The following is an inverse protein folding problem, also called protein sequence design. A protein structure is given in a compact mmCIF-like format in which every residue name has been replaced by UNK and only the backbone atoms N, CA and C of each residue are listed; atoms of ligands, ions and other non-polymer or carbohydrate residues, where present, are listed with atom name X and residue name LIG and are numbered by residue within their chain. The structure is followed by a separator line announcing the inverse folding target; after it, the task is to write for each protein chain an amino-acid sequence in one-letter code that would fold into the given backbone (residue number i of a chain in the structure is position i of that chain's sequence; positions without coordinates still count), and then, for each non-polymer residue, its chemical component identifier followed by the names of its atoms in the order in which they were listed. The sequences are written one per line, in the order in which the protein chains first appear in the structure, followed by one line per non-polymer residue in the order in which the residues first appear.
data_IF_561873871673
#
_entry.id   IF_561873871673
#
_cell.length_a   1.000
_cell.length_b   1.000
_cell.length_c   1.000
_cell.angle_alpha   90.00
_cell.angle_beta   90.00
_cell.angle_gamma   90.00
#
_symmetry.space_group_name_H-M   'P 1'
#
loop_
_entity.id
_entity.type
_entity.pdbx_description
1 polymer ?
#
# COMPACT_ATOMS: atom_id res chain seq x y z
N UNK A 1 7.57 18.75 -34.19
CA UNK A 1 7.90 18.72 -32.77
C UNK A 1 7.71 17.98 -31.70
N UNK A 2 8.57 17.58 -30.75
CA UNK A 2 8.35 16.25 -29.95
C UNK A 2 6.45 16.73 -29.35
N UNK A 3 5.60 15.74 -29.35
CA UNK A 3 4.59 15.71 -29.07
C UNK A 3 4.47 15.79 -27.05
N UNK A 4 5.85 15.64 -26.76
CA UNK A 4 6.20 15.49 -25.12
C UNK A 4 7.60 15.41 -24.83
N UNK A 5 8.01 15.12 -23.79
CA UNK A 5 9.24 15.03 -23.02
C UNK A 5 9.81 13.45 -23.14
N UNK A 6 11.32 13.79 -23.70
CA UNK A 6 11.23 12.57 -24.13
C UNK A 6 11.32 11.28 -22.45
N UNK A 7 10.56 10.22 -22.30
CA UNK A 7 10.28 9.55 -21.34
C UNK A 7 10.60 8.02 -21.25
N UNK A 8 11.12 7.10 -20.65
CA UNK A 8 11.40 5.98 -20.71
C UNK A 8 10.17 5.15 -19.90
N UNK A 9 9.72 5.09 -19.09
CA UNK A 9 8.69 4.54 -18.34
C UNK A 9 7.08 4.89 -18.87
N UNK A 10 7.14 6.03 -19.73
CA UNK A 10 6.21 6.93 -19.84
C UNK A 10 6.38 6.94 -21.50
N UNK A 11 5.38 7.09 -22.36
CA UNK A 11 5.06 7.77 -23.80
C UNK A 11 4.25 8.32 -23.42
N UNK A 12 4.63 9.83 -25.08
CA UNK A 12 4.01 10.53 -24.99
C UNK A 12 3.68 10.99 -26.56
N UNK A 13 2.07 9.86 -26.91
CA UNK A 13 1.36 9.76 -28.01
C UNK A 13 0.48 11.00 -28.33
N UNK A 14 0.30 11.25 -29.68
CA UNK A 14 -0.57 12.11 -30.10
C UNK A 14 -1.76 11.24 -30.91
N UNK A 15 -3.15 11.22 -30.97
CA UNK A 15 -4.57 10.39 -31.18
C UNK A 15 -4.47 10.92 -32.67
N UNK A 16 -5.44 10.11 -33.30
CA UNK A 16 -5.74 10.78 -34.52
C UNK A 16 -6.44 12.06 -34.53
N UNK A 17 -7.16 12.38 -33.70
CA UNK A 17 -7.79 13.67 -33.12
C UNK A 17 -7.10 14.61 -32.32
N UNK A 18 -5.62 14.29 -32.40
CA UNK A 18 -5.05 15.80 -31.62
C UNK A 18 -5.04 15.76 -30.24
N UNK A 19 -5.68 14.82 -29.69
CA UNK A 19 -5.46 14.76 -27.52
C UNK A 19 -4.21 13.59 -27.44
N UNK A 20 -3.65 14.90 -26.01
CA UNK A 20 -2.06 13.72 -26.09
C UNK A 20 -2.51 12.34 -25.19
N UNK A 21 -1.51 11.74 -25.42
CA UNK A 21 -1.81 10.87 -24.67
C UNK A 21 -0.48 10.10 -23.63
N UNK A 22 -0.52 10.21 -22.73
CA UNK A 22 0.22 9.83 -21.37
C UNK A 22 0.09 8.51 -21.24
N UNK A 23 0.97 7.50 -21.68
CA UNK A 23 0.68 6.09 -22.02
C UNK A 23 2.11 5.69 -20.69
N UNK A 24 2.06 5.11 -20.04
CA UNK A 24 2.12 3.93 -18.75
C UNK A 24 2.90 2.60 -19.18
N UNK A 25 4.06 3.02 -19.78
CA UNK A 25 4.40 1.19 -19.94
C UNK A 25 5.70 0.82 -19.61
N UNK A 26 6.30 0.66 -18.38
CA UNK A 26 7.14 0.42 -17.99
C UNK A 26 7.91 -0.98 -18.55
N UNK A 27 9.33 -0.51 -19.58
CA UNK A 27 9.71 -1.44 -19.85
C UNK A 27 10.32 -2.79 -19.34
N UNK A 28 10.24 -3.92 -19.77
CA UNK A 28 11.18 -5.11 -19.37
C UNK A 28 10.24 -5.77 -18.39
N UNK A 29 8.68 -5.12 -18.27
CA UNK A 29 8.16 -5.66 -16.95
C UNK A 29 6.48 -6.16 -17.72
N UNK A 30 6.05 -6.98 -17.35
CA UNK A 30 4.41 -7.28 -17.56
C UNK A 30 3.54 -6.30 -16.89
N UNK A 31 3.96 -5.76 -15.62
CA UNK A 31 2.67 -4.62 -15.18
C UNK A 31 3.60 -3.56 -15.18
N UNK A 32 2.63 -2.57 -14.99
CA UNK A 32 3.17 -0.95 -14.58
C UNK A 32 3.59 -0.85 -13.38
N UNK A 33 4.62 -0.76 -12.53
CA UNK A 33 4.54 0.00 -11.17
C UNK A 33 5.37 0.86 -11.18
N UNK A 34 5.41 2.17 -9.90
CA UNK A 34 5.75 3.06 -10.02
C UNK A 34 7.30 3.03 -9.36
N UNK A 35 8.16 2.61 -10.05
CA UNK A 35 9.81 2.74 -9.77
C UNK A 35 9.62 4.15 -9.47
N UNK A 36 11.34 4.89 -8.59
CA UNK A 36 11.84 5.63 -8.37
C UNK A 36 12.40 6.47 -9.71
N UNK A 37 12.37 5.79 -11.16
CA UNK A 37 12.34 6.73 -12.96
C UNK A 37 10.86 6.71 -13.34
N UNK A 38 9.91 6.35 -12.65
CA UNK A 38 8.56 6.45 -12.75
C UNK A 38 8.20 7.64 -12.13
N UNK A 39 8.41 7.80 -11.13
CA UNK A 39 8.37 9.14 -9.80
C UNK A 39 8.53 10.52 -11.03
N UNK A 40 10.33 10.03 -11.13
CA UNK A 40 10.51 11.26 -11.57
C UNK A 40 10.03 11.72 -12.68
N UNK A 41 9.86 10.83 -13.68
CA UNK A 41 9.42 10.93 -15.20
C UNK A 41 7.91 11.49 -15.03
N UNK A 42 6.95 11.27 -14.02
CA UNK A 42 5.55 11.89 -13.94
C UNK A 42 5.68 13.30 -13.30
N UNK A 43 7.09 13.42 -12.95
CA UNK A 43 7.47 14.98 -12.01
C UNK A 43 7.91 15.73 -13.00
N UNK A 44 8.59 15.16 -14.18
CA UNK A 44 8.85 15.71 -15.83
C UNK A 44 8.15 16.14 -16.75
N UNK A 45 7.24 15.15 -16.42
CA UNK A 45 5.86 15.52 -17.39
C UNK A 45 4.88 16.38 -16.64
N UNK A 46 4.69 16.42 -15.44
CA UNK A 46 4.08 17.21 -14.81
C UNK A 46 4.69 18.77 -15.07
N UNK A 47 5.56 19.07 -14.97
CA UNK A 47 6.17 20.42 -15.25
C UNK A 47 5.94 20.92 -17.00
N UNK A 48 6.02 19.91 -17.49
CA UNK A 48 6.11 20.22 -19.21
C UNK A 48 4.17 20.32 -19.75
N UNK A 49 3.70 19.76 -19.08
CA UNK A 49 2.00 19.64 -18.55
C UNK A 49 1.60 21.35 -18.81
N UNK A 50 2.24 21.64 -17.27
CA UNK A 50 1.75 23.03 -17.21
C UNK A 50 1.98 24.12 -18.06
N UNK A 51 3.25 23.71 -18.52
CA UNK A 51 3.79 24.75 -19.68
C UNK A 51 3.14 24.64 -21.02
N UNK A 52 2.57 23.57 -21.58
CA UNK A 52 2.07 23.04 -22.95
C UNK A 52 1.06 23.89 -23.75
N UNK A 53 1.39 23.92 -24.65
CA UNK A 53 0.07 24.15 -25.54
C UNK A 53 -1.31 23.03 -25.55
N UNK A 54 -1.15 21.91 -25.03
CA UNK A 54 -2.02 21.08 -25.34
C UNK A 54 -3.69 21.17 -24.43
N UNK A 55 -4.72 20.75 -25.43
CA UNK A 55 -5.76 20.67 -24.89
C UNK A 55 -6.41 20.08 -23.60
N UNK A 56 -5.20 18.87 -23.55
CA UNK A 56 -5.31 18.33 -22.32
C UNK A 56 -4.92 16.86 -22.67
N UNK A 57 -4.71 15.74 -21.84
CA UNK A 57 -3.90 14.35 -21.73
C UNK A 57 -5.01 13.23 -21.43
N UNK A 58 -4.77 12.19 -22.08
CA UNK A 58 -5.48 11.14 -21.62
C UNK A 58 -4.71 10.26 -21.07
N UNK A 59 -4.50 9.78 -20.15
CA UNK A 59 -3.25 8.52 -18.98
C UNK A 59 -4.09 7.24 -19.67
N UNK A 60 -3.20 6.58 -19.77
CA UNK A 60 -3.97 4.61 -20.46
C UNK A 60 -2.79 3.94 -19.96
N UNK A 61 -2.64 2.76 -19.60
CA UNK A 61 -1.78 1.77 -19.71
C UNK A 61 -1.28 0.95 -21.06
N UNK A 62 -0.16 1.51 -21.14
CA UNK A 62 0.51 0.26 -22.07
C UNK A 62 0.47 -1.49 -22.22
N UNK A 63 -0.09 -1.69 -20.99
CA UNK A 63 -0.44 -3.04 -20.73
C UNK A 63 -1.30 -3.59 -20.73
N UNK A 64 -1.55 -4.81 -21.47
CA UNK A 64 -3.01 -5.45 -21.44
C UNK A 64 -3.20 -6.08 -20.38
N UNK A 65 -3.25 -6.14 -19.35
CA UNK A 65 -3.24 -7.03 -17.62
C UNK A 65 -3.80 -6.24 -16.76
N UNK A 66 -3.43 -4.72 -16.77
CA UNK A 66 -3.19 -4.03 -15.93
C UNK A 66 -3.40 -2.01 -16.35
N UNK A 67 -4.09 -1.50 -15.63
CA UNK A 67 -3.28 -0.34 -15.39
C UNK A 67 -2.34 0.03 -14.91
N UNK A 68 -2.01 -0.25 -13.46
CA UNK A 68 -0.66 0.12 -12.66
C UNK A 68 -1.18 -0.70 -11.35
N UNK A 69 0.09 -1.66 -10.54
CA UNK A 69 -0.19 -2.42 -9.64
C UNK A 69 0.44 -1.72 -8.27
N UNK A 70 0.88 -0.62 -7.98
CA UNK A 70 1.24 -0.01 -7.14
C UNK A 70 2.69 0.47 -7.48
N UNK A 71 3.54 0.25 -6.01
CA UNK A 71 4.92 0.98 -6.32
C UNK A 71 5.53 0.04 -6.82
N UNK A 72 6.94 -0.04 -6.44
CA UNK A 72 7.99 -1.07 -6.91
C UNK A 72 8.52 -1.61 -5.67
N UNK A 73 7.88 -2.39 -5.23
CA UNK A 73 8.45 -2.52 -3.54
C UNK A 73 9.90 -3.34 -3.20
N UNK A 74 10.86 -3.55 -4.27
CA UNK A 74 11.72 -4.04 -4.41
C UNK A 74 12.99 -2.65 -4.51
N UNK A 75 12.37 -1.92 -5.12
CA UNK A 75 13.15 -0.28 -4.78
C UNK A 75 12.68 0.21 -3.22
N UNK A 76 11.50 -0.39 -2.76
CA UNK A 76 11.01 -0.01 -1.40
C UNK A 76 11.81 -0.27 -0.59
N UNK A 77 12.25 -1.33 -0.30
CA UNK A 77 13.33 -2.18 0.74
C UNK A 77 14.67 -1.64 0.40
N UNK A 78 15.15 -1.01 -1.03
CA UNK A 78 16.69 -0.38 -1.04
C UNK A 78 16.34 1.18 -0.51
N UNK A 79 15.30 1.49 -0.56
CA UNK A 79 14.75 2.93 0.20
C UNK A 79 14.85 2.74 1.65
N UNK A 80 14.08 1.87 2.15
CA UNK A 80 14.34 1.72 3.59
C UNK A 80 16.06 1.35 4.53
N UNK A 81 16.37 0.31 3.97
CA UNK A 81 17.77 0.41 3.69
C UNK A 81 18.66 2.00 3.78
N UNK A 82 18.80 2.30 3.39
CA UNK A 82 18.75 4.01 2.89
C UNK A 82 18.83 4.83 4.20
N UNK A 83 17.45 4.83 4.17
CA UNK A 83 17.05 5.55 5.22
C UNK A 83 17.52 5.31 6.65
N UNK A 84 17.44 3.66 7.04
CA UNK A 84 18.14 3.30 8.52
C UNK A 84 19.22 3.23 8.48
N UNK A 85 19.88 3.88 7.35
CA UNK A 85 21.62 4.01 7.23
C UNK A 85 21.88 4.98 7.97
N UNK A 86 20.89 5.57 7.45
CA UNK A 86 21.56 7.42 8.16
C UNK A 86 21.32 7.82 9.67
N UNK A 87 22.04 8.72 10.17
CA UNK A 87 21.56 9.56 11.03
C UNK A 87 20.50 9.63 11.68
N UNK A 88 19.98 9.13 13.32
CA UNK A 88 18.34 9.01 13.31
C UNK A 88 17.45 10.61 12.97
N UNK A 89 18.66 11.51 13.36
CA UNK A 89 18.10 12.84 13.61
C UNK A 89 17.89 13.51 11.53
N UNK A 90 18.26 12.56 10.81
CA UNK A 90 17.92 13.31 9.38
C UNK A 90 17.18 12.25 8.70
N UNK A 91 16.77 10.98 9.37
CA UNK A 91 15.16 9.89 9.07
C UNK A 91 14.29 10.46 8.84
N UNK A 92 14.08 11.10 9.43
CA UNK A 92 12.72 11.17 9.03
C UNK A 92 12.41 12.87 7.87
N UNK A 93 13.55 13.60 7.61
CA UNK A 93 13.68 14.01 6.46
C UNK A 93 13.54 13.70 5.15
N UNK A 94 14.83 12.57 5.55
CA UNK A 94 15.32 11.40 4.02
C UNK A 94 13.93 10.57 3.84
N UNK A 95 12.86 10.36 4.63
CA UNK A 95 12.19 9.34 4.33
C UNK A 95 10.96 10.69 3.56
N UNK A 96 10.64 11.72 3.91
CA UNK A 96 9.85 12.42 3.42
C UNK A 96 10.53 12.75 2.21
N UNK A 97 11.57 13.45 1.87
CA UNK A 97 11.94 13.64 1.32
C UNK A 97 11.68 12.79 -0.28
N UNK A 98 12.49 11.13 0.11
CA UNK A 98 12.20 10.46 -0.93
C UNK A 98 11.18 9.90 -1.18
N UNK A 99 9.96 10.05 -0.17
CA UNK A 99 8.73 9.04 -0.43
C UNK A 99 7.42 10.25 -1.23
N UNK A 100 8.07 11.79 -0.86
CA UNK A 100 6.88 12.93 -0.89
C UNK A 100 6.93 13.19 -2.77
N UNK A 101 7.94 12.73 -3.29
CA UNK A 101 7.87 12.72 -4.59
C UNK A 101 6.49 12.53 -5.56
N UNK A 102 6.11 11.23 -5.25
CA UNK A 102 5.11 10.58 -6.13
C UNK A 102 3.88 11.35 -5.71
N UNK A 103 3.43 11.97 -4.69
CA UNK A 103 2.36 12.66 -3.92
C UNK A 103 2.76 14.17 -4.60
N UNK A 104 3.79 14.21 -4.70
CA UNK A 104 4.14 15.82 -5.28
C UNK A 104 3.78 15.96 -6.33
N UNK A 105 4.53 14.58 -7.46
CA UNK A 105 4.11 14.86 -8.88
C UNK A 105 2.74 14.44 -9.58
N UNK A 106 1.91 14.13 -8.76
CA UNK A 106 0.35 14.09 -8.35
C UNK A 106 -0.44 15.34 -8.74
N UNK A 107 -0.55 15.41 -7.59
CA UNK A 107 -0.33 17.21 -7.10
C UNK A 107 0.01 17.96 -8.13
N UNK A 108 1.20 18.38 -8.75
CA UNK A 108 1.34 18.98 -9.93
C UNK A 108 1.10 18.57 -11.37
N UNK A 109 0.48 17.14 -11.21
CA UNK A 109 -0.20 16.93 -12.91
C UNK A 109 -1.81 17.21 -12.40
N UNK A 110 -1.74 17.07 -11.42
CA UNK A 110 -3.67 17.39 -11.04
C UNK A 110 -3.88 19.17 -11.24
N UNK A 111 -2.69 19.75 -11.23
CA UNK A 111 -2.89 21.29 -11.05
C UNK A 111 -2.58 22.34 -12.12
N UNK A 112 -1.74 21.38 -13.49
CA UNK A 112 -1.13 22.17 -14.38
C UNK A 112 -2.06 22.65 -15.31
N UNK A 113 -3.64 23.46 -14.56
CA UNK A 113 -4.11 23.70 -15.70
C UNK A 113 -5.08 23.03 -16.69
N UNK A 114 -4.52 21.56 -17.20
CA UNK A 114 -4.96 20.80 -18.26
C UNK A 114 -5.84 19.97 -17.82
N UNK A 115 -6.84 19.29 -18.55
CA UNK A 115 -7.61 18.27 -18.45
C UNK A 115 -6.76 17.24 -18.47
N UNK A 116 -7.10 16.07 -17.34
CA UNK A 116 -6.29 15.05 -17.03
C UNK A 116 -7.75 13.58 -17.00
N UNK A 117 -7.76 13.45 -18.24
CA UNK A 117 -8.76 12.05 -18.09
C UNK A 117 -7.76 10.69 -18.17
N UNK A 118 -7.92 9.64 -17.24
CA UNK A 118 -7.70 8.62 -17.00
C UNK A 118 -8.59 7.09 -17.58
N UNK A 119 -7.99 6.19 -18.49
CA UNK A 119 -8.38 5.52 -19.14
C UNK A 119 -8.49 3.87 -18.48
N UNK A 120 -9.31 3.65 -17.74
CA UNK A 120 -8.86 1.83 -16.65
C UNK A 120 -9.48 0.76 -17.42
N UNK A 121 -8.99 0.42 -18.10
CA UNK A 121 -9.05 -1.02 -18.91
C UNK A 121 -9.07 -2.26 -17.84
N UNK A 122 -7.96 -2.21 -16.50
CA UNK A 122 -7.54 -2.79 -16.14
C UNK A 122 -7.92 -2.30 -14.44
N UNK A 123 -6.77 -3.48 -13.52
CA UNK A 123 -6.17 -3.31 -12.08
C UNK A 123 -5.70 -1.88 -11.74
N UNK A 124 -5.77 -1.01 -11.01
CA UNK A 124 -5.50 0.14 -10.40
C UNK A 124 -5.12 0.18 -9.18
N UNK A 125 -4.03 -0.07 -8.65
CA UNK A 125 -4.37 -0.89 -7.26
C UNK A 125 -2.40 0.35 -6.37
N UNK A 126 -2.92 0.69 -5.17
CA UNK A 126 -2.13 1.19 -4.46
C UNK A 126 -2.01 2.51 -5.25
N UNK A 127 -0.28 2.91 -5.50
CA UNK A 127 0.18 4.02 -6.23
C UNK A 127 -0.35 4.10 -8.22
N UNK A 128 -1.22 3.29 -8.39
CA UNK A 128 -1.70 3.33 -9.38
C UNK A 128 -3.31 3.63 -9.35
N UNK A 129 -3.90 3.36 -8.30
CA UNK A 129 -5.50 4.17 -7.83
C UNK A 129 -4.92 5.80 -7.75
N UNK A 130 -4.09 6.01 -6.87
CA UNK A 130 -3.55 7.12 -6.43
C UNK A 130 -3.43 8.17 -7.80
N UNK A 131 -2.21 7.41 -8.54
CA UNK A 131 -2.53 8.18 -9.97
C UNK A 131 -3.56 8.10 -10.49
N UNK A 132 -4.54 7.18 -10.97
CA UNK A 132 -6.11 7.30 -11.31
C UNK A 132 -6.74 8.39 -10.39
N UNK A 133 -6.59 8.69 -9.25
CA UNK A 133 -7.53 9.57 -8.26
C UNK A 133 -6.93 10.70 -8.55
N UNK A 134 -5.81 11.31 -9.06
CA UNK A 134 -5.58 12.62 -9.40
C UNK A 134 -5.85 13.00 -10.83
N UNK A 135 -6.25 12.50 -11.46
CA UNK A 135 -6.94 12.75 -12.88
C UNK A 135 -7.83 13.39 -12.34
N UNK A 136 -8.76 14.23 -13.15
CA UNK A 136 -9.96 15.28 -13.17
C UNK A 136 -11.69 13.82 -13.79
N UNK A 137 -11.19 13.26 -14.04
CA UNK A 137 -11.90 12.49 -15.26
C UNK A 137 -11.72 11.01 -15.15
N UNK A 138 -12.37 10.19 -14.89
CA UNK A 138 -11.98 8.37 -14.71
C UNK A 138 -13.34 7.72 -15.29
N UNK A 139 -12.88 7.34 -16.30
CA UNK A 139 -13.78 5.95 -17.27
C UNK A 139 -12.93 5.05 -17.32
N UNK A 140 -14.04 4.09 -16.74
CA UNK A 140 -13.96 2.26 -16.19
C UNK A 140 -14.22 1.49 -17.14
N UNK A 141 -14.17 0.84 -17.78
CA UNK A 141 -14.45 -0.15 -18.83
C UNK A 141 -14.90 -1.64 -17.28
N UNK A 142 -16.45 -1.95 -17.63
CA UNK A 142 -17.24 -2.61 -17.56
C UNK A 142 -16.64 -3.80 -17.28
N UNK A 143 -15.83 -4.53 -16.58
CA UNK A 143 -15.07 -5.79 -16.51
C UNK A 143 -14.61 -6.08 -15.45
N UNK A 144 -14.14 -7.19 -14.64
CA UNK A 144 -14.15 -7.73 -13.25
C UNK A 144 -12.90 -7.21 -13.09
N UNK A 145 -11.98 -7.15 -13.93
CA UNK A 145 -10.31 -6.70 -13.57
C UNK A 145 -10.15 -5.17 -13.46
N UNK A 146 -11.04 -4.35 -14.19
CA UNK A 146 -10.76 -2.97 -13.68
C UNK A 146 -11.66 -2.86 -12.57
N UNK A 147 -10.78 -2.80 -11.61
CA UNK A 147 -10.87 -1.95 -10.29
C UNK A 147 -10.07 -1.18 -9.98
N UNK A 148 -10.03 -0.38 -8.72
CA UNK A 148 -9.71 0.79 -8.27
C UNK A 148 -9.49 0.05 -6.75
N UNK A 149 -8.41 0.08 -6.22
CA UNK A 149 -7.84 -0.17 -4.73
C UNK A 149 -6.72 -0.05 -4.01
N UNK A 150 -6.44 0.15 -2.54
CA UNK A 150 -5.19 0.66 -2.27
C UNK A 150 -4.80 -0.44 -0.78
N UNK A 151 -4.47 -1.13 -1.36
CA UNK A 151 -4.09 -2.53 -0.52
C UNK A 151 -2.80 -2.52 0.24
N UNK A 152 -2.29 -1.14 0.61
CA UNK A 152 -0.96 -0.96 1.38
C UNK A 152 -1.06 -1.36 3.02
N UNK A 153 -2.15 -1.03 3.27
CA UNK A 153 -2.57 -1.58 4.80
C UNK A 153 -1.97 -3.29 5.09
N UNK A 154 -2.55 -4.06 4.06
CA UNK A 154 -2.08 -5.67 4.21
C UNK A 154 -0.79 -6.13 4.00
N UNK A 155 0.06 -5.07 3.70
CA UNK A 155 1.37 -5.09 3.84
C UNK A 155 2.59 -4.46 4.57
N UNK A 156 1.74 -3.73 5.06
CA UNK A 156 2.57 -2.68 6.61
C UNK A 156 2.15 -1.70 5.89
N UNK A 157 1.73 -0.96 4.80
CA UNK A 157 2.00 0.54 4.60
C UNK A 157 0.79 0.95 5.00
N UNK A 158 0.86 2.69 4.39
CA UNK A 158 -0.43 3.57 3.74
C UNK A 158 -0.30 4.23 2.38
N UNK A 159 -1.14 4.34 1.85
CA UNK A 159 -1.25 5.00 0.38
C UNK A 159 -0.65 6.82 0.69
N UNK A 160 0.71 6.72 0.31
CA UNK A 160 1.64 7.58 0.53
C UNK A 160 1.59 8.73 -0.63
N UNK A 161 1.08 8.82 -1.64
CA UNK A 161 0.78 9.08 -2.80
C UNK A 161 -0.64 10.45 -2.96
N UNK A 162 -0.95 10.40 -1.65
CA UNK A 162 -2.61 11.34 -1.14
C UNK A 162 -3.31 10.66 -1.45
N UNK A 163 -3.58 8.99 -1.49
CA UNK A 163 -4.84 8.30 -1.52
C UNK A 163 -5.30 8.08 -0.18
N UNK A 164 -5.06 8.57 0.69
CA UNK A 164 -5.56 8.66 2.00
C UNK A 164 -6.05 10.35 1.80
N UNK A 165 -5.53 11.18 1.14
CA UNK A 165 -6.41 12.20 1.14
C UNK A 165 -7.08 12.57 -0.10
N UNK A 166 -7.23 11.71 -1.08
CA UNK A 166 -7.95 12.03 -2.48
C UNK A 166 -9.81 11.15 -2.11
N UNK A 167 -9.46 9.88 -1.61
CA UNK A 167 -10.11 8.97 -1.64
C UNK A 167 -11.23 9.50 -0.91
N UNK A 168 -11.08 9.80 0.00
CA UNK A 168 -12.19 10.31 1.28
C UNK A 168 -12.89 11.69 0.89
N UNK A 169 -12.34 12.58 0.30
CA UNK A 169 -12.91 13.39 -0.63
C UNK A 169 -13.72 13.38 -1.90
N UNK A 170 -12.85 12.12 -3.07
CA UNK A 170 -13.96 11.63 -3.84
C UNK A 170 -15.42 10.99 -3.14
N UNK A 171 -14.99 10.25 -2.57
CA UNK A 171 -16.74 9.50 -1.96
C UNK A 171 -16.68 9.16 -0.57
N UNK A 172 -16.22 10.20 0.76
CA UNK A 172 -16.59 9.59 1.77
C UNK A 172 -15.81 9.15 2.63
N UNK A 173 -15.76 9.75 4.25
CA UNK A 173 -14.51 8.54 4.94
C UNK A 173 -15.05 7.50 5.21
N UNK A 174 -16.84 6.93 5.39
CA UNK A 174 -17.39 6.06 6.04
C UNK A 174 -16.91 4.75 4.38
N UNK A 175 -17.05 5.13 3.33
CA UNK A 175 -17.11 4.60 2.34
C UNK A 175 -15.29 4.37 1.56
N UNK A 176 -14.47 5.16 1.75
CA UNK A 176 -13.25 4.83 1.96
C UNK A 176 -12.46 4.37 3.29
N UNK A 177 -12.62 4.26 3.71
CA UNK A 177 -12.43 3.00 5.19
C UNK A 177 -11.68 1.73 4.87
N UNK A 178 -13.32 1.10 4.16
CA UNK A 178 -12.94 -0.57 3.54
C UNK A 178 -11.54 -0.39 2.46
N UNK A 179 -11.62 0.56 1.75
CA UNK A 179 -10.19 0.66 0.84
C UNK A 179 -9.17 0.64 1.11
N UNK A 180 -9.31 1.60 2.33
CA UNK A 180 -7.98 1.80 2.87
C UNK A 180 -7.66 1.07 3.83
N UNK A 181 -8.34 0.52 4.94
CA UNK A 181 -7.70 -0.38 5.93
C UNK A 181 -7.68 -1.96 5.55
N UNK A 182 -8.91 -2.51 5.04
CA UNK A 182 -9.25 -3.93 4.34
C UNK A 182 -8.67 -3.86 2.87
N UNK A 183 -8.13 -3.00 2.08
CA UNK A 183 -7.68 -3.33 0.86
C UNK A 183 -8.63 -4.00 0.18
N UNK A 184 -9.89 -3.46 0.03
CA UNK A 184 -11.33 -3.70 -0.86
C UNK A 184 -11.07 -2.58 -2.11
N UNK A 185 -11.97 -3.70 -3.03
CA UNK A 185 -11.57 -2.95 -4.42
C UNK A 185 -12.85 -2.70 -5.10
N UNK A 186 -13.45 -1.65 -5.85
CA UNK A 186 -14.64 -1.06 -6.47
C UNK A 186 -14.19 -0.63 -7.97
N UNK A 187 -15.48 -1.23 -8.36
CA UNK A 187 -15.31 -1.14 -10.16
C UNK A 187 -16.42 -1.11 -10.55
N UNK A 188 -16.90 -1.50 -11.92
CA UNK A 188 -18.10 -1.26 -12.58
C UNK A 188 -19.31 -0.18 -12.00
N UNK A 189 -20.35 -0.86 -11.79
CA UNK A 189 -21.27 0.55 -11.47
C UNK A 189 -21.20 0.75 -10.02
N UNK A 190 -20.41 0.46 -9.13
CA UNK A 190 -20.30 0.16 -7.63
C UNK A 190 -19.17 1.83 -7.59
N UNK A 191 -17.95 1.64 -8.57
CA UNK A 191 -17.44 2.54 -9.10
C UNK A 191 -18.19 4.01 -9.33
N UNK A 192 -18.97 3.94 -10.17
CA UNK A 192 -20.05 4.75 -10.45
C UNK A 192 -20.69 5.83 -9.14
N UNK A 193 -21.73 5.02 -9.07
CA UNK A 193 -22.07 4.70 -7.55
C UNK A 193 -21.89 5.43 -6.42
N UNK A 194 -20.24 5.43 -6.09
CA UNK A 194 -19.80 6.18 -5.08
C UNK A 194 -18.93 7.35 -5.25
N UNK A 195 -18.84 7.38 -6.75
CA UNK A 195 -18.44 8.84 -7.27
C UNK A 195 -16.95 8.61 -7.33
N UNK A 196 -16.51 7.54 -7.52
CA UNK A 196 -15.00 6.90 -7.51
C UNK A 196 -14.53 6.87 -9.30
N UNK A 197 -15.50 6.25 -9.99
CA UNK A 197 -15.42 7.03 -11.49
C UNK A 197 -16.48 7.84 -11.95
N UNK A 198 -16.31 8.12 -12.98
CA UNK A 198 -17.26 9.08 -13.64
C UNK A 198 -17.98 8.50 -15.05
N UNK A 199 -17.70 7.45 -15.82
CA UNK A 199 -18.05 6.83 -16.92
C UNK A 199 -17.63 5.48 -17.01
N UNK A 200 -18.88 4.20 -17.01
CA UNK A 200 -18.44 3.03 -17.25
C UNK A 200 -18.76 2.61 -18.42
N UNK A 201 -17.95 2.35 -19.89
CA UNK A 201 -17.97 1.76 -20.72
C UNK A 201 -17.74 0.33 -21.09
N UNK A 202 -18.10 -0.28 -22.72
CA UNK A 202 -17.91 -1.33 -22.66
C UNK A 202 -16.18 -1.59 -22.73
N UNK A 203 -15.64 -2.69 -23.03
CA UNK A 203 -14.41 -2.76 -22.94
C UNK A 203 -13.45 -2.47 -23.82
N UNK A 204 -12.98 -1.88 -24.13
CA UNK A 204 -12.45 -0.83 -25.11
C UNK A 204 -12.58 0.13 -25.73
N UNK A 205 -14.00 0.62 -24.82
CA UNK A 205 -14.04 2.21 -25.18
C UNK A 205 -13.71 3.13 -24.45
N UNK A 206 -12.94 2.89 -23.28
CA UNK A 206 -12.38 3.67 -22.63
C UNK A 206 -11.63 4.71 -22.77
N UNK A 207 -10.36 4.87 -23.30
CA UNK A 207 -9.98 5.44 -24.43
C UNK A 207 -11.01 7.00 -25.18
N UNK A 208 -11.65 6.07 -25.95
CA UNK A 208 -12.43 7.04 -26.90
C UNK A 208 -13.25 7.84 -25.69
N UNK A 209 -14.12 7.30 -24.44
CA UNK A 209 -14.10 8.07 -23.84
C UNK A 209 -13.71 9.27 -23.40
N UNK A 210 -12.38 8.97 -22.97
CA UNK A 210 -11.77 9.99 -22.37
C UNK A 210 -11.29 10.78 -22.98
N UNK A 211 -10.85 10.77 -24.76
CA UNK A 211 -10.96 11.61 -25.38
C UNK A 211 -12.15 12.43 -25.88
N UNK A 212 -12.91 11.65 -25.48
CA UNK A 212 -14.27 12.91 -25.35
C UNK A 212 -14.19 14.00 -24.77
N UNK A 213 -14.47 13.35 -23.41
CA UNK A 213 -14.39 14.03 -22.37
C UNK A 213 -13.27 15.04 -22.31
N UNK A 214 -11.83 15.02 -22.33
CA UNK A 214 -11.11 16.00 -22.68
C UNK A 214 -11.43 16.63 -24.24
N UNK A 215 -11.59 16.14 -25.23
CA UNK A 215 -12.20 17.32 -26.23
C UNK A 215 -12.97 18.33 -25.89
N UNK A 216 -14.10 18.06 -24.85
CA UNK A 216 -15.21 18.71 -24.74
C UNK A 216 -14.59 19.96 -23.92
N UNK A 217 -13.17 20.27 -23.93
CA UNK A 217 -12.79 21.25 -22.89
C UNK A 217 -12.88 21.61 -21.14
N UNK A 218 -13.45 20.44 -20.98
CA UNK A 218 -13.43 21.03 -19.70
C UNK A 218 -12.99 21.57 -18.44
N UNK A 219 -13.19 22.07 -17.06
CA UNK A 219 -12.65 23.05 -16.28
C UNK A 219 -11.73 21.80 -15.88
N UNK A 220 -10.71 21.78 -15.77
CA UNK A 220 -9.52 21.21 -14.79
C UNK A 220 -9.18 21.46 -14.16
N UNK A 221 -10.57 21.44 -12.60
CA UNK A 221 -10.17 21.75 -11.55
C UNK A 221 -10.73 20.77 -10.76
N UNK A 222 -10.49 19.89 -9.69
CA UNK A 222 -10.98 18.95 -8.76
C UNK A 222 -11.87 19.72 -7.92
N UNK A 223 -12.77 18.51 -7.29
CA UNK A 223 -13.85 19.26 -6.50
C UNK A 223 -13.19 20.22 -5.15
N UNK A 224 -12.20 19.33 -4.75
CA UNK A 224 -11.39 20.36 -3.28
C UNK A 224 -10.32 21.30 -3.32
N UNK A 225 -10.67 21.78 -4.60
CA UNK A 225 -9.58 23.05 -5.04
C UNK A 225 -10.69 23.94 -5.79
N UNK A 226 -11.98 23.94 -5.40
CA UNK A 226 -12.73 24.92 -5.72
C UNK A 226 -13.23 25.37 -4.89
N UNK A 227 -13.60 26.81 -4.93
CA UNK A 227 -14.00 27.63 -3.59
C UNK A 227 -15.25 27.57 -3.02
N UNK A 228 -16.15 26.43 -3.68
CA UNK A 228 -17.59 26.28 -2.89
C UNK A 228 -17.30 24.83 -2.22
N UNK A 229 -15.96 23.94 -2.16
CA UNK A 229 -15.94 22.54 -1.92
C UNK A 229 -16.11 22.31 -0.58
N UNK A 230 -17.25 21.83 0.22
CA UNK A 230 -17.12 21.41 1.80
C UNK A 230 -16.68 19.62 1.76
N UNK A 231 -16.42 19.82 2.54
CA UNK A 231 -16.10 18.25 3.38
C UNK A 231 -17.35 18.14 4.61
N UNK A 232 -18.17 17.76 3.63
CA UNK A 232 -19.68 17.51 4.48
C UNK A 232 -19.14 15.96 5.67
N UNK A 233 -18.25 15.43 5.56
CA UNK A 233 -17.99 14.89 5.72
C UNK A 233 -17.14 15.07 8.02
N UNK A 234 -16.70 15.97 7.83
CA UNK A 234 -16.06 16.93 8.69
C UNK A 234 -16.55 16.16 10.09
N UNK A 235 -17.68 16.72 10.17
CA UNK A 235 -18.50 16.73 11.52
C UNK A 235 -18.73 15.65 12.17
N UNK A 236 -18.52 14.13 11.08
CA UNK A 236 -18.49 12.81 11.77
C UNK A 236 -17.66 11.81 11.58
N UNK A 237 -16.42 12.97 11.11
CA UNK A 237 -15.48 11.96 11.29
C UNK A 237 -14.74 11.57 12.17
N UNK A 238 -14.39 11.82 13.80
CA UNK A 238 -14.49 11.50 14.69
C UNK A 238 -14.80 10.58 15.31
N UNK A 239 -16.73 10.43 14.78
CA UNK A 239 -17.07 9.31 15.33
C UNK A 239 -16.84 8.15 14.10
N UNK A 240 -16.56 8.41 13.18
CA UNK A 240 -16.57 7.16 12.30
C UNK A 240 -14.96 6.77 11.95
N UNK A 241 -13.91 7.94 12.57
CA UNK A 241 -12.69 6.91 12.69
C UNK A 241 -12.95 6.00 14.14
N UNK A 242 -13.13 7.05 15.18
CA UNK A 242 -12.96 6.32 16.76
C UNK A 242 -13.87 5.20 16.72
N UNK A 243 -14.71 4.75 15.90
CA UNK A 243 -15.69 3.20 15.68
C UNK A 243 -14.34 2.48 15.04
N UNK A 244 -13.65 3.02 13.31
CA UNK A 244 -12.88 1.86 13.18
C UNK A 244 -11.68 1.75 13.77
N UNK A 245 -11.21 2.74 14.43
CA UNK A 245 -9.45 2.57 15.08
C UNK A 245 -10.20 1.44 16.19
N UNK A 246 -11.05 1.72 16.97
CA UNK A 246 -11.48 0.60 18.00
C UNK A 246 -11.45 -1.20 17.51
N UNK A 247 -12.58 -1.19 16.19
CA UNK A 247 -12.48 -2.04 15.70
C UNK A 247 -10.38 -2.89 14.97
N UNK A 248 -9.82 -1.49 14.98
CA UNK A 248 -8.55 -2.50 14.49
C UNK A 248 -7.65 -2.60 15.80
N UNK A 249 -7.94 -1.94 16.65
CA UNK A 249 -7.21 -2.02 18.12
C UNK A 249 -7.51 -3.41 18.53
N UNK A 250 -9.04 -3.65 18.64
CA UNK A 250 -9.55 -5.22 18.64
C UNK A 250 -8.94 -6.49 17.99
N UNK A 251 -8.96 -5.96 16.71
CA UNK A 251 -8.42 -7.49 15.68
C UNK A 251 -6.88 -7.45 15.84
N UNK A 252 -6.48 -6.27 16.07
CA UNK A 252 -4.73 -6.24 15.82
C UNK A 252 -4.07 -6.62 17.17
N UNK A 253 -4.69 -5.80 17.96
CA UNK A 253 -4.08 -5.88 19.60
C UNK A 253 -3.24 -4.55 19.38
N UNK A 254 -3.03 -3.83 18.20
CA UNK A 254 -2.54 -2.37 18.22
C UNK A 254 -0.91 -3.26 17.88
N UNK A 255 -0.24 -3.91 17.48
CA UNK A 255 0.97 -4.43 16.58
C UNK A 255 0.68 -4.34 14.95
N UNK A 256 -0.41 -3.44 14.77
CA UNK A 256 -0.14 -3.32 13.36
C UNK A 256 -0.29 -1.74 12.72
N UNK A 257 0.59 -1.14 13.10
CA UNK A 257 0.81 0.50 13.03
C UNK A 257 0.20 0.81 11.70
N UNK A 258 0.29 0.26 10.67
CA UNK A 258 -0.48 0.64 9.60
C UNK A 258 -1.32 1.14 9.00
N UNK A 259 -2.45 0.46 9.83
CA UNK A 259 -4.41 0.92 9.82
C UNK A 259 -4.34 2.08 10.82
N UNK A 260 -3.87 2.45 12.15
CA UNK A 260 -3.81 3.28 12.32
C UNK A 260 -2.70 4.89 11.48
N UNK A 261 -1.86 4.34 11.51
CA UNK A 261 -1.65 5.65 10.52
C UNK A 261 -2.03 5.72 9.59
N UNK A 262 -2.99 5.01 8.86
CA UNK A 262 -4.14 5.31 7.97
C UNK A 262 -5.02 6.65 8.47
N UNK A 263 -5.69 5.66 9.64
CA UNK A 263 -7.13 6.84 10.90
C UNK A 263 -6.25 8.25 11.10
N UNK A 264 -4.61 7.91 11.51
CA UNK A 264 -4.25 9.50 11.87
C UNK A 264 -4.58 10.21 10.36
N UNK A 265 -3.83 10.11 9.37
CA UNK A 265 -3.86 10.21 8.09
C UNK A 265 -5.29 11.04 7.28
N UNK A 266 -6.39 10.21 7.76
CA UNK A 266 -7.71 10.66 7.68
C UNK A 266 -8.04 11.87 8.84
N UNK A 267 -7.93 11.64 9.60
CA UNK A 267 -8.33 12.34 11.34
C UNK A 267 -7.25 13.75 10.84
N UNK A 268 -6.30 13.84 11.02
CA UNK A 268 -5.78 14.94 10.70
C UNK A 268 -5.43 15.87 9.69
N UNK A 269 -5.14 14.92 8.42
CA UNK A 269 -5.06 15.43 6.86
C UNK A 269 -6.45 16.42 6.74
N UNK A 270 -7.96 15.26 6.31
CA UNK A 270 -8.93 15.66 6.19
C UNK A 270 -9.62 17.31 6.39
N UNK A 271 -9.40 17.93 7.56
CA UNK A 271 -9.63 19.28 8.06
C UNK A 271 -8.81 20.03 7.36
N UNK A 272 -8.03 19.90 6.60
CA UNK A 272 -7.03 20.78 5.98
C UNK A 272 -6.95 21.15 4.49
N UNK A 273 -6.56 21.99 4.08
CA UNK A 273 -6.17 22.12 2.46
C UNK A 273 -5.56 21.30 2.39
N UNK A 274 -5.77 20.86 0.97
CA UNK A 274 -5.51 19.85 0.46
C UNK A 274 -3.55 19.31 0.16
N UNK A 275 -2.61 20.52 -0.29
CA UNK A 275 -1.56 20.45 -0.21
C UNK A 275 -1.02 20.17 1.17
N UNK A 276 -1.43 21.20 2.33
CA UNK A 276 -0.93 20.77 4.03
C UNK A 276 -1.51 19.36 4.25
N UNK A 277 -2.35 18.66 3.90
CA UNK A 277 -3.16 17.48 3.95
C UNK A 277 -1.93 16.48 3.67
N UNK A 278 -1.53 16.41 2.16
CA UNK A 278 -0.46 15.15 1.55
C UNK A 278 0.63 15.31 2.33
N UNK A 279 0.95 16.74 3.33
CA UNK A 279 2.46 16.77 3.67
C UNK A 279 1.85 15.87 5.14
N UNK A 280 0.62 16.01 5.82
CA UNK A 280 0.66 15.53 6.89
C UNK A 280 0.21 13.89 6.71
N UNK A 281 0.41 13.75 5.80
CA UNK A 281 0.11 11.91 5.18
C UNK A 281 1.15 11.75 5.17
N UNK A 282 2.77 12.60 4.13
CA UNK A 282 4.09 12.18 4.49
C UNK A 282 4.51 12.13 5.70
N UNK A 283 4.08 13.15 6.53
CA UNK A 283 4.98 13.03 7.66
C UNK A 283 4.18 12.04 8.58
N UNK A 284 3.44 11.38 8.43
CA UNK A 284 3.04 10.11 9.32
C UNK A 284 3.56 8.64 8.62
N UNK A 285 3.43 9.15 7.44
CA UNK A 285 4.08 7.69 6.23
C UNK A 285 5.73 7.68 6.82
N UNK A 286 6.85 8.95 6.83
CA UNK A 286 7.94 9.25 7.43
C UNK A 286 7.89 7.81 8.78
N UNK A 287 7.50 8.40 9.25
CA UNK A 287 7.62 7.43 10.63
C UNK A 287 6.94 6.08 11.09
N UNK A 288 6.19 5.86 10.29
CA UNK A 288 5.62 4.64 9.89
C UNK A 288 6.60 3.67 8.80
N UNK A 289 7.22 4.62 8.08
CA UNK A 289 8.23 3.38 7.52
C UNK A 289 9.20 3.44 8.06
N UNK A 290 9.78 3.65 9.34
CA UNK A 290 11.40 3.54 9.88
C UNK A 290 10.95 2.22 10.81
N UNK A 291 9.72 1.63 10.70
CA UNK A 291 9.34 1.11 11.95
C UNK A 291 9.78 -0.09 11.44
N UNK A 292 9.82 -1.62 12.53
CA UNK A 292 10.20 -2.84 12.37
C UNK A 292 9.21 -3.68 11.38
N UNK A 293 8.07 -3.34 11.72
CA UNK A 293 6.54 -3.86 11.44
C UNK A 293 6.28 -3.67 9.74
N UNK A 294 6.61 -2.85 9.21
CA UNK A 294 6.00 -2.93 7.55
C UNK A 294 7.67 -3.32 7.11
N UNK A 295 8.86 -3.12 7.31
CA UNK A 295 9.62 -3.51 6.42
C UNK A 295 9.32 -5.65 6.90
N UNK A 296 8.60 -6.24 7.96
CA UNK A 296 9.01 -7.77 8.31
C UNK A 296 7.42 -7.76 7.63
N UNK A 297 6.47 -7.08 7.33
CA UNK A 297 5.39 -7.18 6.74
C UNK A 297 5.60 -7.60 5.32
N UNK A 298 6.43 -6.54 4.55
CA UNK A 298 6.33 -6.49 3.35
C UNK A 298 7.52 -7.44 2.73
N UNK A 299 8.36 -8.21 3.56
CA UNK A 299 9.14 -9.12 3.36
C UNK A 299 8.70 -10.69 3.04
N UNK A 300 7.59 -10.65 4.10
CA UNK A 300 6.75 -11.78 4.10
C UNK A 300 6.13 -12.26 3.64
N UNK A 301 4.46 -10.85 3.52
CA UNK A 301 3.49 -11.19 3.03
C UNK A 301 3.27 -10.64 1.47
N UNK A 302 4.02 -10.28 0.96
CA UNK A 302 4.50 -10.01 -0.51
C UNK A 302 5.46 -10.18 -1.25
N UNK A 303 6.59 -10.39 -0.52
CA UNK A 303 7.75 -11.20 -1.61
C UNK A 303 7.66 -12.47 -1.47
N UNK A 304 7.35 -12.79 -0.10
CA UNK A 304 7.34 -14.47 0.49
C UNK A 304 5.96 -14.49 -0.16
N UNK A 305 5.23 -14.21 -0.37
CA UNK A 305 3.67 -14.60 -1.34
C UNK A 305 4.19 -15.01 -2.99
N UNK A 306 4.46 -13.53 -3.56
CA UNK A 306 5.45 -13.78 -4.44
C UNK A 306 6.29 -15.41 -4.95
N UNK A 307 7.10 -15.25 -3.79
CA UNK A 307 8.18 -16.46 -3.83
C UNK A 307 7.23 -17.61 -3.57
N UNK A 308 6.39 -17.90 -3.09
CA UNK A 308 5.83 -19.22 -2.78
C UNK A 308 4.90 -19.34 -3.62
N UNK A 309 3.81 -18.53 -4.48
CA UNK A 309 3.15 -18.47 -5.59
C UNK A 309 4.23 -18.72 -7.16
N UNK A 310 5.11 -18.24 -6.99
CA UNK A 310 6.28 -18.83 -7.97
C UNK A 310 6.46 -20.28 -8.18
N UNK A 311 7.26 -20.62 -6.47
CA UNK A 311 7.82 -22.18 -5.96
C UNK A 311 6.69 -23.19 -6.34
N UNK A 312 5.50 -22.60 -6.03
CA UNK A 312 3.94 -23.72 -5.95
C UNK A 312 3.53 -23.86 -7.53
N UNK A 313 4.08 -22.83 -8.54
CA UNK A 313 3.93 -23.40 -9.78
C UNK A 313 5.01 -24.09 -10.44
N UNK A 314 6.39 -24.43 -9.75
CA UNK A 314 7.36 -24.66 -10.67
C UNK A 314 7.34 -26.39 -10.02
N UNK A 315 6.59 -26.27 -8.63
CA UNK A 315 6.87 -27.74 -7.91
C UNK A 315 7.66 -26.88 -6.31
N UNK A 316 6.91 -26.76 -5.38
CA UNK A 316 7.44 -26.15 -4.15
C UNK A 316 8.12 -27.62 -3.69
N UNK A 317 9.48 -26.78 -2.91
CA UNK A 317 10.41 -28.21 -2.54
C UNK A 317 10.04 -28.62 -1.30
N UNK A 318 10.10 -29.99 -0.89
CA UNK A 318 9.62 -30.24 0.02
C UNK A 318 10.41 -30.23 1.34
N UNK A 319 12.08 -29.34 1.41
CA UNK A 319 12.82 -28.70 2.22
C UNK A 319 11.86 -27.51 3.08
N UNK A 320 11.14 -26.84 2.20
CA UNK A 320 10.31 -25.87 2.57
C UNK A 320 9.38 -26.14 3.40
N UNK A 321 8.23 -27.27 3.12
CA UNK A 321 7.62 -27.53 4.16
C UNK A 321 8.11 -28.31 5.34
N UNK A 322 8.95 -29.02 5.50
CA UNK A 322 9.79 -29.26 6.21
C UNK A 322 10.07 -29.02 7.46
N UNK A 323 11.05 -27.55 6.66
CA UNK A 323 11.33 -26.56 7.51
C UNK A 323 10.32 -25.74 8.35
N UNK A 324 9.10 -25.45 7.43
CA UNK A 324 8.05 -24.82 8.44
C UNK A 324 7.34 -25.59 9.66
N UNK A 325 7.26 -27.31 9.12
CA UNK A 325 6.63 -28.16 9.99
C UNK A 325 7.74 -28.20 11.30
N UNK A 326 8.95 -28.35 10.80
CA UNK A 326 10.20 -27.97 12.10
C UNK A 326 9.54 -26.96 13.14
N UNK A 327 9.61 -25.52 12.35
CA UNK A 327 9.42 -24.77 13.50
C UNK A 327 7.86 -24.61 13.91
N UNK A 328 7.08 -25.12 13.64
CA UNK A 328 5.30 -25.01 13.69
C UNK A 328 5.66 -26.42 14.61
N UNK A 329 6.42 -27.34 14.84
CA UNK A 329 6.62 -28.27 16.28
C UNK A 329 6.96 -27.90 17.29
N UNK A 330 8.12 -26.83 17.04
CA UNK A 330 8.30 -25.86 18.77
C UNK A 330 7.45 -24.93 18.58
N UNK A 331 6.75 -24.06 18.17
CA UNK A 331 5.61 -23.23 18.36
C UNK A 331 4.39 -23.87 18.89
N UNK A 332 4.23 -25.15 18.68
CA UNK A 332 2.74 -25.76 19.11
C UNK A 332 2.38 -25.52 20.39
N UNK A 333 2.05 -24.33 20.96
CA UNK A 333 1.40 -23.96 22.57
C UNK A 333 0.10 -24.71 22.69
N UNK A 334 -0.79 -25.32 21.54
CA UNK A 334 -1.52 -26.35 21.17
C UNK A 334 -1.50 -27.35 22.89
N UNK A 335 -0.05 -27.59 22.71
CA UNK A 335 0.26 -28.88 23.36
C UNK A 335 0.62 -28.49 24.81
N UNK A 336 0.41 -27.43 25.16
CA UNK A 336 1.14 -26.68 26.43
C UNK A 336 0.27 -26.87 27.62
N UNK A 337 0.37 -27.12 29.23
CA UNK A 337 0.06 -27.30 30.26
C UNK A 337 0.19 -25.68 30.94
N UNK A 338 1.34 -25.02 29.99
CA UNK A 338 1.35 -23.66 30.92
C UNK A 338 0.19 -22.56 30.61
N UNK A 339 -0.46 -21.53 31.70
CA UNK A 339 -1.25 -20.85 30.81
C UNK A 339 -0.90 -19.84 30.55
N UNK A 340 0.52 -18.97 31.17
CA UNK A 340 0.67 -17.70 31.21
C UNK A 340 1.60 -17.68 30.00
N UNK A 341 2.66 -19.15 29.20
CA UNK A 341 2.94 -19.15 28.04
C UNK A 341 1.73 -18.91 27.00
N UNK A 342 0.17 -19.78 27.04
CA UNK A 342 -0.92 -19.39 26.04
C UNK A 342 -1.23 -18.50 26.03
N UNK A 343 -1.28 -17.40 27.24
CA UNK A 343 -1.39 -16.09 27.07
C UNK A 343 -0.64 -15.32 26.36
N UNK A 344 0.54 -15.71 26.52
CA UNK A 344 1.71 -14.77 25.83
C UNK A 344 1.69 -14.87 24.79
N UNK A 345 1.33 -16.01 23.87
CA UNK A 345 1.36 -16.38 22.64
C UNK A 345 0.29 -15.62 21.83
N UNK A 346 -1.03 -15.67 22.90
CA UNK A 346 -2.74 -14.98 22.26
C UNK A 346 -2.34 -13.32 22.92
N UNK A 347 -1.63 -12.88 23.27
CA UNK A 347 -1.01 -11.55 23.54
C UNK A 347 -0.29 -10.72 22.54
N UNK A 348 0.62 -11.84 21.93
CA UNK A 348 1.30 -11.22 20.88
C UNK A 348 0.90 -11.70 19.62
N UNK A 349 -0.50 -12.01 19.48
CA UNK A 349 -1.39 -11.80 18.13
C UNK A 349 -1.20 -13.32 17.54
N UNK A 350 -0.64 -14.36 17.62
CA UNK A 350 -0.35 -15.62 17.23
C UNK A 350 -1.36 -15.98 16.98
N UNK A 351 -2.13 -16.71 16.04
CA UNK A 351 -2.91 -17.20 15.47
C UNK A 351 -2.79 -18.65 16.19
N UNK A 352 -3.00 -18.96 17.40
CA UNK A 352 -3.18 -20.52 18.58
C UNK A 352 -4.60 -20.46 18.05
N UNK A 353 -5.01 -21.33 18.21
CA UNK A 353 -6.69 -21.56 18.63
C UNK A 353 -6.47 -21.77 20.45
N UNK A 354 -6.24 -20.38 20.56
CA UNK A 354 -6.35 -20.22 22.27
C UNK A 354 -7.74 -20.28 22.91
N UNK A 355 -7.21 -20.85 24.11
CA UNK A 355 -8.58 -20.89 25.21
C UNK A 355 -9.20 -20.05 25.56
N UNK A 356 -9.11 -18.58 25.04
CA UNK A 356 -9.34 -17.48 25.20
C UNK A 356 -8.65 -16.46 24.36
N UNK A 357 -10.01 -15.74 24.04
CA UNK A 357 -9.52 -14.43 23.02
C UNK A 357 -8.63 -13.49 23.47
N UNK A 358 -7.62 -13.05 23.33
CA UNK A 358 -6.61 -12.03 23.64
C UNK A 358 -7.50 -10.88 23.58
N UNK A 359 -7.51 -9.68 24.47
CA UNK A 359 -8.16 -8.38 24.46
C UNK A 359 -7.43 -7.10 24.44
N UNK A 360 -7.18 -6.39 23.93
CA UNK A 360 -6.41 -4.98 23.47
C UNK A 360 -6.25 -4.62 24.73
N UNK A 361 -4.98 -4.36 25.13
CA UNK A 361 -4.50 -3.93 26.67
C UNK A 361 -4.58 -2.06 26.79
N UNK A 362 -4.79 -2.25 25.58
CA UNK A 362 -4.41 0.29 25.64
C UNK A 362 -3.83 0.13 25.24
N UNK A 363 -2.10 -0.40 24.77
CA UNK A 363 -1.06 -0.48 24.90
C UNK A 363 -0.76 -0.38 22.91
N UNK A 364 -0.52 0.64 22.82
CA UNK A 364 0.34 0.78 21.16
C UNK A 364 1.83 1.20 21.45
N UNK A 365 3.05 0.40 20.52
CA UNK A 365 4.45 0.73 20.80
C UNK A 365 4.82 2.02 20.05
N UNK A 366 5.09 2.82 20.92
CA UNK A 366 5.18 4.56 20.09
C UNK A 366 5.86 4.65 19.18
N UNK A 367 7.62 4.21 19.59
CA UNK A 367 8.65 4.20 18.77
C UNK A 367 9.42 2.84 17.97
N UNK A 368 9.02 1.75 19.37
CA UNK A 368 9.33 0.71 19.30
C UNK A 368 8.69 -0.50 18.68
N UNK A 369 9.18 -1.81 18.91
CA UNK A 369 8.28 -2.65 18.31
C UNK A 369 7.89 -3.32 19.74
N UNK A 370 7.14 -4.00 19.64
CA UNK A 370 5.80 -4.23 20.59
C UNK A 370 6.58 -4.76 21.61
N UNK A 371 6.93 -5.59 21.40
CA UNK A 371 7.69 -6.97 22.05
C UNK A 371 8.73 -6.17 22.81
N UNK A 372 9.28 -4.63 23.00
CA UNK A 372 10.26 -4.05 23.85
C UNK A 372 9.72 -3.56 24.36
N UNK A 373 8.09 -2.97 24.52
CA UNK A 373 7.61 -2.10 25.04
C UNK A 373 6.95 -2.94 26.43
N UNK A 374 6.59 -4.07 25.93
CA UNK A 374 5.41 -5.26 26.54
C UNK A 374 6.29 -5.22 27.95
N UNK A 375 5.94 -4.93 29.42
CA UNK A 375 6.41 -5.57 30.47
C UNK A 375 6.96 -6.73 31.04
N UNK A 376 7.49 -6.52 31.47
CA UNK A 376 8.88 -8.16 32.31
C UNK A 376 7.56 -8.78 32.59
N UNK A 377 7.37 -9.67 32.21
CA UNK A 377 6.50 -11.55 32.85
C UNK A 377 7.36 -12.78 32.64
N UNK A 378 6.90 -13.20 33.39
CA UNK A 378 7.07 -14.79 33.37
C UNK A 378 6.50 -15.45 31.81
N UNK A 379 5.39 -14.75 31.42
CA UNK A 379 4.81 -15.62 30.29
C UNK A 379 5.62 -14.54 29.03
N UNK A 380 6.13 -13.27 29.37
CA UNK A 380 6.81 -12.60 28.56
C UNK A 380 8.34 -13.56 28.03
N UNK A 381 9.22 -13.96 28.96
CA UNK A 381 10.48 -14.84 29.30
C UNK A 381 10.26 -16.10 28.02
N UNK A 382 8.92 -16.68 28.60
CA UNK A 382 8.54 -18.10 28.02
C UNK A 382 8.56 -17.82 26.75
N UNK A 383 8.08 -17.22 26.64
CA UNK A 383 7.55 -16.47 24.89
C UNK A 383 8.68 -15.80 24.16
N UNK A 384 9.82 -15.61 24.66
CA UNK A 384 10.79 -15.00 24.17
C UNK A 384 12.23 -16.26 24.21
N UNK A 385 12.36 -17.02 24.85
CA UNK A 385 12.88 -18.48 25.01
C UNK A 385 12.24 -19.59 23.99
N UNK A 386 11.13 -19.82 23.76
CA UNK A 386 10.62 -20.28 22.51
C UNK A 386 10.57 -19.40 21.43
N UNK A 387 10.60 -18.20 21.14
CA UNK A 387 10.64 -18.04 19.81
C UNK A 387 12.49 -18.11 19.57
N UNK A 388 13.24 -17.70 20.58
CA UNK A 388 14.43 -18.29 20.39
C UNK A 388 15.83 -19.48 20.13
N UNK A 389 14.09 -20.40 20.77
CA UNK A 389 14.48 -21.92 20.30
C UNK A 389 13.84 -22.02 18.56
N UNK A 390 12.56 -21.43 18.65
CA UNK A 390 12.39 -21.56 17.15
C UNK A 390 12.89 -21.20 16.08
N UNK A 391 13.70 -19.75 16.62
CA UNK A 391 15.14 -19.50 15.87
C UNK A 391 15.85 -20.18 15.45
N UNK A 392 17.02 -20.81 16.52
CA UNK A 392 17.54 -22.04 16.38
C UNK A 392 17.27 -22.98 15.67
N UNK A 393 15.99 -23.69 15.04
CA UNK A 393 15.54 -24.98 14.18
C UNK A 393 15.69 -24.02 13.13
N UNK A 394 15.04 -22.93 12.86
CA UNK A 394 14.81 -22.38 11.84
C UNK A 394 16.21 -21.92 11.13
N UNK A 395 17.61 -21.55 12.08
CA UNK A 395 18.73 -21.57 11.42
C UNK A 395 19.56 -22.94 11.07
N UNK A 396 18.90 -23.75 11.34
CA UNK A 396 19.63 -25.02 10.86
C UNK A 396 19.24 -25.34 9.32
N UNK A 397 17.89 -24.82 8.98
CA UNK A 397 17.20 -24.56 7.94
C UNK A 397 17.83 -23.82 6.76
N UNK A 398 18.47 -22.88 7.37
CA UNK A 398 18.59 -21.36 6.48
C UNK A 398 19.70 -22.01 5.74
N UNK A 399 20.93 -22.32 5.68
CA UNK A 399 21.81 -22.75 5.05
C UNK A 399 21.30 -23.86 3.51
N UNK A 400 20.07 -24.68 3.71
CA UNK A 400 19.50 -25.75 2.82
C UNK A 400 18.22 -25.18 2.24
N UNK A 401 17.90 -24.02 2.47
CA UNK A 401 16.93 -22.94 1.43
C UNK A 401 17.50 -21.72 1.18
N UNK A 402 17.10 -21.66 -0.36
CA UNK A 402 17.47 -20.37 -0.83
C UNK A 402 16.81 -18.94 -0.77
N UNK A 403 16.91 -18.07 -0.81
CA UNK A 403 16.70 -16.76 -0.54
C UNK A 403 14.87 -16.65 -1.06
N UNK A 404 14.42 -17.47 -1.99
CA UNK A 404 13.05 -17.51 -2.34
C UNK A 404 12.45 -18.16 -1.35
N UNK A 405 12.86 -20.01 -1.11
CA UNK A 405 12.54 -20.86 -0.46
C UNK A 405 12.30 -20.14 0.76
N UNK A 406 13.50 -19.75 1.73
CA UNK A 406 13.48 -19.22 3.07
C UNK A 406 12.11 -18.15 3.12
N UNK A 407 11.74 -16.85 2.39
CA UNK A 407 10.85 -16.02 2.13
C UNK A 407 9.33 -16.69 2.23
N UNK A 408 9.34 -17.84 1.42
CA UNK A 408 8.24 -18.53 1.10
C UNK A 408 7.87 -19.43 2.27
N UNK A 409 9.06 -20.00 3.21
CA UNK A 409 8.61 -20.52 4.56
C UNK A 409 8.28 -19.37 5.15
N UNK A 410 9.07 -18.17 5.21
CA UNK A 410 8.33 -17.40 6.33
C UNK A 410 6.79 -17.24 5.91
N UNK A 411 6.34 -16.89 4.71
CA UNK A 411 4.91 -16.51 4.34
C UNK A 411 4.06 -17.94 4.52
N UNK A 412 4.27 -19.02 4.73
CA UNK A 412 3.99 -20.26 4.93
C UNK A 412 4.04 -20.32 6.55
N UNK A 413 4.56 -19.98 7.41
CA UNK A 413 4.09 -19.45 8.72
C UNK A 413 3.63 -18.93 8.87
N UNK A 414 3.67 -17.71 8.41
CA UNK A 414 2.29 -16.42 8.51
C UNK A 414 0.64 -17.50 8.45
N UNK A 415 0.77 -17.58 6.92
CA UNK A 415 -0.47 -17.76 6.42
C UNK A 415 -1.18 -19.23 7.16
N UNK A 416 -0.53 -20.59 7.43
CA UNK A 416 -0.85 -21.58 8.05
C UNK A 416 -0.71 -21.71 9.06
N UNK A 417 0.65 -21.20 9.81
CA UNK A 417 0.65 -21.39 11.04
C UNK A 417 0.20 -20.68 12.31
N UNK A 418 0.17 -19.24 11.38
CA UNK A 418 -0.47 -18.08 12.24
C UNK A 418 0.72 -17.30 13.43
N UNK A 419 1.69 -17.51 12.60
CA UNK A 419 2.77 -16.85 12.94
C UNK A 419 2.59 -15.13 12.83
N UNK A 420 2.64 -14.16 13.62
CA UNK A 420 2.06 -13.05 13.15
C UNK A 420 3.16 -12.52 12.44
N UNK A 421 3.02 -11.61 11.03
CA UNK A 421 3.07 -11.16 10.42
C UNK A 421 4.21 -10.03 10.75
N UNK A 422 4.10 -9.11 11.83
CA UNK A 422 4.70 -8.02 12.23
C UNK A 422 5.80 -8.45 12.85
N UNK A 423 5.97 -9.87 13.13
CA UNK A 423 7.39 -10.20 13.73
C UNK A 423 8.71 -10.51 13.26
N UNK A 424 7.98 -10.37 11.40
CA UNK A 424 9.47 -10.84 10.68
C UNK A 424 9.11 -12.17 10.82
N UNK A 425 9.78 -13.03 9.54
CA UNK A 425 9.48 -14.49 9.52
C UNK A 425 10.77 -14.89 10.18
N UNK A 426 10.78 -15.93 10.48
CA UNK A 426 12.29 -17.13 11.33
C UNK A 426 13.30 -17.41 10.34
N UNK A 427 12.52 -17.37 9.52
CA UNK A 427 13.96 -17.58 8.34
C UNK A 427 14.71 -16.72 7.09
N UNK A 428 14.42 -15.66 7.96
CA UNK A 428 15.26 -14.34 7.30
C UNK A 428 16.53 -14.15 8.26
N UNK A 429 17.62 -13.80 7.60
CA UNK A 429 19.20 -13.75 8.10
C UNK A 429 18.93 -11.95 8.29
N UNK A 430 19.88 -12.20 9.36
CA UNK A 430 19.91 -10.70 10.09
C UNK A 430 19.00 -9.83 10.45
N UNK A 431 17.48 -10.86 11.38
CA UNK A 431 16.94 -9.82 11.98
C UNK A 431 17.11 -10.33 13.70
N UNK A 432 18.45 -10.52 13.57
CA UNK A 432 18.44 -10.25 15.44
C UNK A 432 19.17 -9.09 15.60
#
# INVERSE_FOLDING_TARGET
MPVGPELKQFRCELSPNGVLHLVFDMPGRSMNVFSNAAIEELGLFADWLEQSDTAGVVIRSGKASAFCAGADLAELETAYDMIMAAPSVERDRLAFDHFFRLSHGLRRLETAGKPVAVAISGLALGGGCEFALAAHHRVIADQPQATFGLPESLVGLLPGGGGTQRLPRLIGIAAALPVLLEGARIGGQAAIAAGLAHELVAPGEEVAAAERWVLSRPQAIQPWDRPDWRAEDIPRAPAIIGESRAKVLTETLGHYPAPLAILDCVEQGFPQAFDTAIRTEMQIFAKLIQRREPRNMIRTLFLGRLDHDRLKKNGLSPKVTQAVAAVLSVLDARSERDQELSDAFARAGFRVEPRQKAVFDGRIAEANFWFDDEPKSRGKELLRARLAEAGTVAACWRPELDEAERRAADYLLVTQGGFPGYLGGLFAVGLD
#
